data_IF_709747882920
#
_entry.id   IF_709747882920
#
_cell.length_a   1.000
_cell.length_b   1.000
_cell.length_c   1.000
_cell.angle_alpha   90.00
_cell.angle_beta   90.00
_cell.angle_gamma   90.00
#
_symmetry.space_group_name_H-M   'P 1'
#
loop_
_entity.id
_entity.type
_entity.pdbx_description
1 polymer ?
#
# COMPACT_ATOMS: atom_id res chain seq x y z
N UNK A 1 -9.47 23.77 -38.59
CA UNK A 1 -9.91 23.24 -37.45
C UNK A 1 -8.72 23.46 -36.42
N UNK A 2 -8.79 23.35 -34.83
CA UNK A 2 -8.05 24.13 -33.97
C UNK A 2 -6.92 23.32 -33.64
N UNK A 3 -5.34 23.73 -33.80
CA UNK A 3 -4.16 22.54 -33.58
C UNK A 3 -4.38 23.00 -31.86
N UNK A 4 -4.58 21.72 -31.00
CA UNK A 4 -4.09 21.98 -29.54
C UNK A 4 -2.99 20.59 -29.74
N UNK A 5 -1.98 21.36 -28.72
CA UNK A 5 -0.79 21.01 -27.72
C UNK A 5 -1.04 20.35 -26.93
N UNK A 6 -0.54 19.45 -26.97
CA UNK A 6 -0.82 18.31 -25.62
C UNK A 6 0.37 18.02 -25.28
N UNK A 7 1.47 19.16 -24.42
CA UNK A 7 2.77 18.73 -23.97
C UNK A 7 1.96 18.24 -22.72
N UNK A 8 2.04 17.05 -22.25
CA UNK A 8 2.34 16.28 -20.56
C UNK A 8 2.92 15.56 -20.49
N UNK A 9 4.06 15.53 -19.57
CA UNK A 9 4.89 15.20 -18.22
C UNK A 9 5.29 13.80 -18.54
N UNK A 10 6.54 13.99 -18.77
CA UNK A 10 7.36 12.64 -18.53
C UNK A 10 6.72 11.96 -17.28
N UNK A 11 5.89 10.93 -17.26
CA UNK A 11 5.76 10.03 -16.73
C UNK A 11 7.26 9.23 -16.85
N UNK A 12 7.70 8.93 -15.62
CA UNK A 12 9.23 8.07 -15.41
C UNK A 12 8.88 6.83 -15.86
N UNK A 13 9.15 5.68 -16.75
CA UNK A 13 9.08 4.96 -17.13
C UNK A 13 10.04 4.04 -16.57
N UNK A 14 9.27 3.81 -15.14
CA UNK A 14 9.71 3.12 -14.57
C UNK A 14 9.92 1.72 -14.31
N UNK A 15 10.75 1.04 -15.11
CA UNK A 15 11.11 -0.03 -15.48
C UNK A 15 10.19 -1.36 -16.11
N UNK A 16 10.30 -1.72 -17.29
CA UNK A 16 10.29 -2.58 -18.16
C UNK A 16 10.68 -4.14 -17.34
N UNK A 17 10.21 -4.13 -16.07
CA UNK A 17 10.52 -5.94 -15.50
C UNK A 17 9.27 -6.23 -14.86
N UNK A 18 8.92 -7.09 -15.28
CA UNK A 18 7.66 -7.83 -14.29
C UNK A 18 8.01 -8.09 -13.12
N UNK A 19 7.76 -7.21 -12.28
CA UNK A 19 8.20 -7.60 -10.23
C UNK A 19 6.92 -7.76 -10.30
N UNK A 20 7.05 -9.27 -10.23
CA UNK A 20 6.05 -10.11 -9.27
C UNK A 20 5.43 -9.21 -8.13
N UNK A 21 4.73 -8.14 -8.60
CA UNK A 21 3.35 -7.56 -7.64
C UNK A 21 3.26 -8.15 -5.84
N UNK A 22 4.18 -7.58 -5.03
CA UNK A 22 4.44 -8.63 -3.90
C UNK A 22 3.04 -8.24 -3.08
N UNK A 23 2.35 -7.51 -3.67
CA UNK A 23 0.62 -7.51 -3.30
C UNK A 23 0.58 -6.10 -3.41
N UNK A 24 -1.02 -5.35 -3.23
CA UNK A 24 -1.58 -4.66 -3.46
C UNK A 24 -0.46 -3.46 -2.82
N UNK A 25 -0.41 -2.20 -3.75
CA UNK A 25 0.24 -0.72 -3.22
C UNK A 25 -0.32 0.02 -2.08
N UNK A 26 0.43 -0.05 -1.06
CA UNK A 26 0.02 0.53 0.51
C UNK A 26 0.81 2.22 -0.20
N UNK A 27 -0.11 3.12 0.18
CA UNK A 27 -0.04 4.65 0.46
C UNK A 27 -0.07 4.88 2.08
N UNK A 28 0.95 5.91 2.02
CA UNK A 28 1.32 6.88 3.33
C UNK A 28 -0.51 7.84 3.76
N UNK A 29 -0.36 8.16 4.45
CA UNK A 29 -1.38 9.43 4.66
C UNK A 29 -1.56 10.37 4.14
N UNK A 30 -0.21 10.60 3.68
CA UNK A 30 0.04 11.89 2.46
C UNK A 30 -0.65 11.54 1.02
N UNK A 31 -0.60 9.71 0.78
CA UNK A 31 -0.93 9.84 -0.38
C UNK A 31 0.39 9.18 -1.17
N UNK A 32 1.72 9.28 -0.88
CA UNK A 32 2.67 9.18 -1.02
C UNK A 32 2.89 7.07 -1.11
N UNK A 33 3.42 6.95 -2.49
CA UNK A 33 3.63 5.69 -2.53
C UNK A 33 4.65 5.22 -1.03
N UNK A 34 4.18 4.12 0.00
CA UNK A 34 4.95 3.60 1.14
C UNK A 34 5.39 2.40 1.14
N UNK A 35 4.76 1.67 0.23
CA UNK A 35 5.25 -0.14 -0.11
C UNK A 35 4.20 -0.65 -0.64
N UNK A 36 4.02 -2.16 -0.14
CA UNK A 36 3.06 -3.24 -0.80
C UNK A 36 2.67 -4.17 0.85
N UNK A 37 1.33 -4.40 0.09
CA UNK A 37 0.54 -5.46 1.31
C UNK A 37 0.07 -6.98 0.52
N UNK A 38 0.28 -7.41 1.16
CA UNK A 38 -0.97 -8.46 0.63
C UNK A 38 -1.22 -9.51 1.62
N UNK A 39 -2.50 -10.54 1.90
CA UNK A 39 -2.72 -10.78 2.98
C UNK A 39 -2.32 -11.12 4.23
N UNK A 40 -0.74 -11.75 4.54
CA UNK A 40 0.03 -12.13 4.94
C UNK A 40 0.94 -11.12 5.92
N UNK A 41 1.48 -10.07 4.97
CA UNK A 41 2.41 -9.12 5.36
C UNK A 41 2.20 -7.99 4.46
N UNK A 42 3.21 -6.80 5.33
CA UNK A 42 3.50 -5.62 4.42
C UNK A 42 4.97 -5.27 4.45
N UNK A 43 5.43 -4.87 3.32
CA UNK A 43 6.73 -4.47 3.14
C UNK A 43 6.97 -2.49 3.24
N UNK A 44 8.17 -2.15 3.21
CA UNK A 44 8.44 -0.79 3.15
C UNK A 44 8.73 -0.67 1.12
N UNK A 45 8.39 0.81 1.03
CA UNK A 45 9.02 1.25 -0.76
C UNK A 45 10.14 0.41 -0.72
N UNK A 46 11.05 0.28 0.15
CA UNK A 46 12.41 -0.15 0.15
C UNK A 46 12.39 -1.82 -0.35
N UNK A 47 11.52 -2.43 -0.15
CA UNK A 47 10.93 -3.93 -0.14
C UNK A 47 11.56 -4.51 1.48
N UNK A 48 11.59 -3.64 2.10
CA UNK A 48 12.19 -4.09 3.32
C UNK A 48 11.01 -5.15 4.43
N UNK A 49 11.04 -5.87 4.86
CA UNK A 49 9.82 -6.56 6.03
C UNK A 49 9.25 -5.83 6.88
N UNK A 50 7.82 -5.27 6.91
CA UNK A 50 7.26 -4.05 7.75
C UNK A 50 6.47 -5.05 8.80
N UNK A 51 5.88 -5.78 8.65
CA UNK A 51 5.43 -6.82 9.41
C UNK A 51 4.21 -7.79 8.85
N UNK A 52 3.04 -8.51 9.97
CA UNK A 52 2.29 -9.55 9.24
C UNK A 52 1.28 -8.55 9.18
N UNK A 53 0.25 -9.50 7.87
CA UNK A 53 -1.14 -8.66 7.96
C UNK A 53 -2.02 -10.47 8.62
N UNK A 54 -2.84 -9.77 9.57
CA UNK A 54 -3.72 -11.15 10.42
C UNK A 54 -5.07 -11.39 9.34
N UNK A 55 -5.51 -12.21 9.71
CA UNK A 55 -7.13 -12.58 8.77
C UNK A 55 -8.17 -11.48 9.20
N UNK A 56 -7.83 -10.62 10.15
CA UNK A 56 -9.03 -10.09 10.78
C UNK A 56 -8.73 -8.15 10.48
N UNK A 57 -7.69 -8.11 9.46
CA UNK A 57 -6.58 -6.87 9.17
C UNK A 57 -5.63 -6.42 9.99
N UNK A 58 -5.39 -6.74 11.26
CA UNK A 58 -4.79 -6.23 12.09
C UNK A 58 -3.40 -6.71 11.31
N UNK A 59 -2.68 -5.30 11.84
CA UNK A 59 -0.94 -5.18 11.26
C UNK A 59 -0.19 -5.50 12.58
N UNK A 60 0.93 -6.30 12.46
CA UNK A 60 2.05 -5.87 13.00
C UNK A 60 3.21 -5.36 12.60
N UNK A 61 4.16 -4.69 13.31
CA UNK A 61 5.22 -4.41 12.98
C UNK A 61 6.34 -5.60 12.76
N UNK A 62 7.41 -5.40 12.90
CA UNK A 62 8.51 -6.53 11.70
C UNK A 62 8.85 -7.49 13.57
N UNK A 63 8.86 -6.30 14.45
CA UNK A 63 8.82 -6.56 16.25
C UNK A 63 8.04 -7.88 16.57
N UNK A 64 6.73 -7.66 15.70
CA UNK A 64 5.57 -8.39 16.05
C UNK A 64 4.74 -7.16 16.88
N UNK A 65 4.85 -6.09 17.62
CA UNK A 65 4.36 -5.21 17.98
C UNK A 65 3.06 -5.03 17.20
N UNK A 66 1.97 -5.07 17.79
CA UNK A 66 0.52 -4.16 17.20
C UNK A 66 0.71 -2.66 16.41
N UNK A 67 0.57 -2.80 15.32
CA UNK A 67 0.62 -1.55 14.31
C UNK A 67 -0.75 -1.07 13.89
N UNK A 68 -1.55 -1.42 14.09
CA UNK A 68 -2.60 -1.21 13.86
C UNK A 68 -3.58 -1.92 13.10
N UNK A 69 -4.84 -1.46 12.05
CA UNK A 69 -5.53 -2.48 11.83
C UNK A 69 -5.50 -2.20 9.94
N UNK A 70 -5.81 -2.91 8.46
CA UNK A 70 -6.06 -2.63 7.30
C UNK A 70 -7.82 -2.60 8.16
N UNK A 71 -9.20 -1.74 7.68
CA UNK A 71 -10.25 -1.63 7.37
C UNK A 71 -10.64 -2.32 6.39
N UNK A 72 -12.06 -2.47 6.59
CA UNK A 72 -13.13 -3.53 5.20
C UNK A 72 -12.71 -2.78 3.73
N UNK A 73 -12.70 -1.17 3.61
CA UNK A 73 -12.33 -0.40 2.94
C UNK A 73 -11.04 0.23 2.50
N UNK A 74 -10.29 -0.53 2.97
CA UNK A 74 -9.05 -0.74 2.81
C UNK A 74 -7.80 0.46 3.37
N UNK A 75 -8.48 0.98 4.19
CA UNK A 75 -7.72 2.64 5.03
C UNK A 75 -7.31 1.65 6.35
N UNK A 76 -5.90 2.76 6.87
CA UNK A 76 -5.32 1.93 7.82
C UNK A 76 -6.02 2.75 9.15
N UNK A 77 -5.98 2.20 10.03
CA UNK A 77 -5.78 2.89 11.27
C UNK A 77 -5.17 2.51 12.28
N UNK A 78 -4.11 3.35 12.56
CA UNK A 78 -2.95 2.83 13.46
C UNK A 78 -2.70 2.76 14.29
N UNK A 79 -2.02 2.40 15.23
CA UNK A 79 -2.02 1.78 16.48
C UNK A 79 -2.46 2.58 17.47
N UNK A 80 -2.45 4.14 18.02
CA UNK A 80 -2.48 5.36 18.70
C UNK A 80 -3.85 6.02 18.17
N UNK A 81 -4.42 5.09 16.86
CA UNK A 81 -6.45 5.55 16.45
C UNK A 81 -6.24 6.56 14.88
N UNK A 82 -4.83 7.21 14.73
CA UNK A 82 -4.35 7.73 13.60
C UNK A 82 -4.60 7.61 12.27
N UNK A 83 -4.83 8.25 11.43
CA UNK A 83 -5.04 7.19 9.99
C UNK A 83 -3.42 6.80 9.27
N UNK A 84 -3.39 5.90 8.82
CA UNK A 84 -2.16 5.40 8.55
C UNK A 84 -1.60 5.10 7.00
N UNK A 85 -3.04 5.80 6.10
CA UNK A 85 -3.07 5.69 4.77
C UNK A 85 -4.16 4.22 4.47
N UNK A 86 -3.64 3.70 2.71
CA UNK A 86 -4.68 2.84 2.67
C UNK A 86 -3.91 2.16 1.51
N UNK A 87 -4.35 0.66 1.46
CA UNK A 87 -4.22 0.20 0.46
C UNK A 87 -5.18 -0.64 -0.59
N UNK A 88 -4.61 -0.40 -1.81
CA UNK A 88 -5.38 0.24 -2.65
C UNK A 88 -6.53 -0.90 -3.61
N UNK A 89 -5.95 -2.15 -3.45
CA UNK A 89 -6.71 -3.57 -4.00
C UNK A 89 -7.28 -4.20 -2.67
N UNK A 90 -7.12 -3.66 -1.46
CA UNK A 90 -7.50 -4.73 -0.11
C UNK A 90 -9.28 -4.89 -0.38
N UNK A 91 -9.13 -6.62 -0.55
CA UNK A 91 -10.67 -7.07 -0.22
C UNK A 91 -10.66 -7.82 1.09
N UNK A 92 -11.29 -7.24 1.84
CA UNK A 92 -11.67 -7.78 3.50
C UNK A 92 -12.42 -9.40 3.40
N UNK A 93 -12.96 -9.54 2.37
CA UNK A 93 -14.00 -10.59 2.51
C UNK A 93 -13.70 -11.46 1.15
N UNK A 94 -12.22 -11.29 0.34
CA UNK A 94 -12.09 -11.79 -0.43
C UNK A 94 -11.00 -13.72 0.47
N UNK A 95 -11.50 -14.69 -0.48
CA UNK A 95 -11.32 -16.11 0.12
C UNK A 95 -10.12 -16.23 -0.77
#
# INVERSE_FOLDING_TARGET
MKKMKTLLGLMAIGGLGSWAQAGDALYGEAGGYAGSANRTWWQTETGSYGGSIFKNGCLSESSGRYAGKINANGSITRADGSYGGFVSGWDADGE
#
